data_IF_216530852048
#
_entry.id   IF_216530852048
#
_cell.length_a   1.000
_cell.length_b   1.000
_cell.length_c   1.000
_cell.angle_alpha   90.00
_cell.angle_beta   90.00
_cell.angle_gamma   90.00
#
_symmetry.space_group_name_H-M   'P 1'
#
loop_
_entity.id
_entity.type
_entity.pdbx_description
1 polymer ?
#
# COMPACT_ATOMS: atom_id res chain seq x y z
N UNK A 1 -6.72 -20.15 -20.14
CA UNK A 1 -6.27 -20.11 -18.43
C UNK A 1 -6.26 -18.93 -17.73
N UNK A 2 -5.10 -17.87 -17.80
CA UNK A 2 -4.63 -16.78 -17.57
C UNK A 2 -5.44 -15.71 -17.85
N UNK A 3 -6.05 -15.53 -18.86
CA UNK A 3 -6.67 -14.58 -19.17
C UNK A 3 -8.23 -14.44 -18.28
N UNK A 4 -8.66 -15.80 -18.38
CA UNK A 4 -10.02 -16.07 -17.70
C UNK A 4 -9.71 -15.61 -16.22
N UNK A 5 -9.13 -15.53 -15.82
CA UNK A 5 -8.30 -15.72 -14.07
C UNK A 5 -8.26 -13.48 -14.45
N UNK A 6 -7.88 -13.46 -15.40
CA UNK A 6 -7.85 -11.79 -15.71
C UNK A 6 -8.91 -11.23 -15.46
N UNK A 7 -9.93 -11.54 -16.03
CA UNK A 7 -11.22 -11.53 -16.68
C UNK A 7 -11.51 -11.58 -15.04
N UNK A 8 -11.65 -12.79 -14.72
CA UNK A 8 -12.45 -12.90 -12.92
C UNK A 8 -11.90 -12.02 -12.12
N UNK A 9 -10.99 -11.83 -12.40
CA UNK A 9 -10.83 -10.17 -11.23
C UNK A 9 -11.05 -9.10 -11.36
N UNK A 10 -11.35 -8.86 -13.04
CA UNK A 10 -11.24 -7.56 -13.26
C UNK A 10 -13.37 -7.33 -13.17
N UNK A 11 -14.12 -8.54 -13.00
CA UNK A 11 -15.53 -8.65 -12.73
C UNK A 11 -15.92 -8.38 -11.33
N UNK A 12 -14.84 -8.76 -9.99
CA UNK A 12 -14.50 -8.76 -9.00
C UNK A 12 -14.35 -7.53 -8.66
N UNK A 13 -13.42 -6.45 -9.38
CA UNK A 13 -13.21 -5.06 -9.00
C UNK A 13 -14.35 -4.54 -9.65
N UNK A 14 -15.04 -4.54 -10.37
CA UNK A 14 -16.05 -3.47 -11.13
C UNK A 14 -17.35 -3.95 -10.23
N UNK A 15 -17.86 -4.95 -9.45
CA UNK A 15 -18.50 -5.16 -8.77
C UNK A 15 -18.92 -4.66 -6.85
N UNK A 16 -17.56 -4.10 -6.81
CA UNK A 16 -17.55 -3.34 -5.52
C UNK A 16 -16.89 -1.43 -5.91
N UNK A 17 -18.07 -0.77 -5.50
CA UNK A 17 -17.89 0.55 -5.59
C UNK A 17 -16.60 1.18 -5.29
N UNK A 18 -16.41 0.23 -4.06
CA UNK A 18 -14.76 1.26 -3.79
C UNK A 18 -13.46 0.69 -4.50
N UNK A 19 -13.39 -0.48 -4.69
CA UNK A 19 -12.36 -1.26 -6.03
C UNK A 19 -12.72 -0.48 -7.63
N UNK A 20 -13.81 -0.20 -7.88
CA UNK A 20 -13.97 0.29 -9.23
C UNK A 20 -13.44 1.81 -9.10
N UNK A 21 -14.10 2.71 -8.01
CA UNK A 21 -13.37 3.76 -7.90
C UNK A 21 -11.50 3.56 -8.13
N UNK A 22 -11.14 2.67 -7.58
CA UNK A 22 -9.45 2.72 -7.33
C UNK A 22 -8.92 2.42 -8.92
N UNK A 23 -9.32 1.68 -9.49
CA UNK A 23 -9.35 1.63 -11.06
C UNK A 23 -9.08 2.44 -11.88
N UNK A 24 -10.31 3.89 -11.64
CA UNK A 24 -9.89 4.46 -12.56
C UNK A 24 -8.85 5.80 -12.25
N UNK A 25 -8.51 5.87 -10.63
CA UNK A 25 -7.34 6.56 -10.49
C UNK A 25 -5.92 5.22 -10.46
N UNK A 26 -5.78 4.67 -10.89
CA UNK A 26 -4.54 3.40 -11.14
C UNK A 26 -4.27 2.81 -9.72
N UNK A 27 -5.15 2.54 -9.25
CA UNK A 27 -4.88 2.07 -7.53
C UNK A 27 -5.97 0.54 -7.93
N UNK A 28 -5.31 -0.65 -8.62
CA UNK A 28 -6.23 -2.22 -8.44
C UNK A 28 -6.07 -2.56 -6.71
N UNK A 29 -6.91 -2.86 -6.32
CA UNK A 29 -7.41 -3.39 -5.42
C UNK A 29 -6.62 -4.76 -5.29
N UNK A 30 -5.43 -5.14 -4.27
CA UNK A 30 -5.25 -6.28 -4.25
C UNK A 30 -5.90 -7.57 -3.77
N UNK A 31 -6.99 -7.88 -4.67
CA UNK A 31 -8.20 -8.95 -4.75
C UNK A 31 -7.76 -10.50 -4.26
N UNK A 32 -6.12 -10.38 -5.27
CA UNK A 32 -5.75 -11.62 -4.48
C UNK A 32 -6.02 -12.45 -3.03
N UNK A 33 -5.64 -11.24 -2.20
CA UNK A 33 -5.58 -11.32 -0.75
C UNK A 33 -7.15 -11.55 -0.05
N UNK A 34 -8.04 -11.28 -0.48
CA UNK A 34 -9.33 -11.26 -0.16
C UNK A 34 -9.84 -12.32 0.74
N UNK A 35 -9.34 -13.79 0.16
CA UNK A 35 -9.49 -14.99 0.92
C UNK A 35 -8.65 -15.06 2.12
N UNK A 36 -7.48 -14.44 2.05
CA UNK A 36 -6.66 -14.42 3.21
C UNK A 36 -7.08 -13.55 4.56
N UNK A 37 -8.09 -12.46 3.93
CA UNK A 37 -8.25 -11.37 5.27
C UNK A 37 -9.97 -11.37 5.92
N UNK A 38 -10.73 -11.76 4.37
CA UNK A 38 -12.24 -11.46 4.51
C UNK A 38 -12.70 -11.80 5.31
N UNK A 39 -12.80 -12.73 6.08
CA UNK A 39 -13.27 -13.37 7.39
C UNK A 39 -12.70 -12.92 8.96
N UNK A 40 -11.38 -12.43 8.67
CA UNK A 40 -10.81 -11.86 9.97
C UNK A 40 -11.64 -10.75 11.16
N UNK A 41 -11.44 -10.87 12.32
CA UNK A 41 -12.24 -10.47 13.01
C UNK A 41 -11.32 -8.96 13.34
N UNK A 42 -10.25 -7.72 12.53
CA UNK A 42 -9.79 -7.06 12.80
C UNK A 42 -10.02 -5.54 12.52
N UNK A 43 -9.60 -5.01 14.13
CA UNK A 43 -10.01 -3.65 14.09
C UNK A 43 -9.55 -2.48 13.42
N UNK A 44 -7.87 -2.95 13.30
CA UNK A 44 -6.47 -2.13 12.94
C UNK A 44 -5.91 -2.66 12.15
N UNK A 45 -5.30 -2.05 10.27
CA UNK A 45 -4.63 -2.54 9.59
C UNK A 45 -3.15 -1.72 9.99
N UNK A 46 -2.19 -2.16 9.63
CA UNK A 46 -0.89 -1.61 9.49
C UNK A 46 -0.40 -2.33 8.12
N UNK A 47 -0.44 -0.96 7.20
CA UNK A 47 -0.08 -1.44 6.15
C UNK A 47 1.48 -0.97 5.93
N UNK A 48 2.27 -2.32 5.77
CA UNK A 48 4.01 -1.59 5.39
C UNK A 48 4.06 -1.72 4.01
N UNK A 49 4.35 -0.28 3.69
CA UNK A 49 5.35 -0.51 1.86
C UNK A 49 4.10 -0.08 1.27
N UNK A 50 2.91 0.49 1.38
CA UNK A 50 1.46 0.11 1.33
C UNK A 50 1.41 0.37 -0.46
N UNK A 51 2.75 1.08 -1.00
CA UNK A 51 3.07 1.41 -1.92
C UNK A 51 1.70 2.31 -2.97
N UNK A 52 1.04 2.46 -4.20
CA UNK A 52 -0.36 2.88 -4.52
C UNK A 52 -1.63 2.61 -3.40
N UNK A 53 -1.10 2.04 -2.29
CA UNK A 53 -2.76 1.54 -1.57
C UNK A 53 -3.59 0.93 -1.91
N UNK A 54 -2.93 -0.08 -2.60
CA UNK A 54 -3.80 -1.59 -3.42
C UNK A 54 -4.34 -2.47 -1.98
N UNK A 55 -3.40 -2.67 -1.14
CA UNK A 55 -3.86 -3.32 -0.01
C UNK A 55 -5.01 -2.47 0.88
N UNK A 56 -4.42 -1.23 1.22
CA UNK A 56 -5.89 -0.44 1.47
C UNK A 56 -7.13 -0.16 0.74
N UNK A 57 -7.06 -0.28 -0.54
CA UNK A 57 -8.06 -0.52 -1.14
C UNK A 57 -8.94 -1.41 -0.82
N UNK A 58 -8.20 -2.76 -1.21
CA UNK A 58 -8.91 -3.82 -0.69
C UNK A 58 -9.84 -4.18 0.54
N UNK A 59 -8.86 -3.50 1.91
CA UNK A 59 -9.60 -3.26 3.04
C UNK A 59 -10.66 -2.72 3.08
N UNK A 60 -10.49 -1.92 2.30
CA UNK A 60 -11.97 -0.63 2.45
C UNK A 60 -13.17 -1.14 2.06
N UNK A 61 -13.10 -1.88 0.85
CA UNK A 61 -14.27 -2.50 0.08
C UNK A 61 -14.81 -3.87 0.70
N UNK A 62 -13.74 -4.34 1.94
CA UNK A 62 -14.36 -5.44 3.03
C UNK A 62 -15.04 -5.03 4.01
N UNK A 63 -14.24 -4.66 5.01
CA UNK A 63 -14.61 -3.79 6.27
C UNK A 63 -14.73 -2.10 5.95
N UNK A 64 -16.21 -2.10 6.95
CA UNK A 64 -17.02 -0.75 7.38
C UNK A 64 -15.89 -0.11 8.52
N UNK A 65 -15.47 1.00 8.83
CA UNK A 65 -15.31 1.93 9.78
C UNK A 65 -13.71 1.08 10.40
N UNK A 66 -12.75 0.87 9.59
CA UNK A 66 -11.22 0.67 10.53
C UNK A 66 -11.01 1.33 10.37
N UNK A 67 -9.53 1.00 11.32
CA UNK A 67 -8.58 2.06 11.74
C UNK A 67 -7.49 1.42 10.39
N UNK A 68 -6.78 2.43 9.32
CA UNK A 68 -5.86 2.18 8.90
C UNK A 68 -4.36 2.66 9.18
N UNK A 69 -3.29 2.22 9.23
CA UNK A 69 -2.17 2.96 9.83
C UNK A 69 -1.07 2.42 8.23
N UNK A 70 -1.06 3.85 6.99
CA UNK A 70 -0.31 3.28 5.90
C UNK A 70 1.40 3.72 6.22
N UNK A 71 1.98 3.30 6.04
CA UNK A 71 3.63 3.67 5.64
C UNK A 71 4.02 3.47 4.39
N UNK A 72 4.74 4.37 3.60
CA UNK A 72 5.06 4.01 2.43
C UNK A 72 6.56 5.10 2.38
N UNK A 73 7.37 4.42 1.98
CA UNK A 73 8.85 5.51 2.23
C UNK A 73 8.78 6.21 0.84
N UNK A 74 8.07 5.80 -0.20
CA UNK A 74 8.09 6.66 -1.84
C UNK A 74 7.16 7.87 -1.70
N UNK A 75 7.77 8.86 -1.77
CA UNK A 75 7.07 10.41 -1.86
C UNK A 75 6.03 10.43 -2.47
N UNK A 76 6.32 10.58 -3.80
CA UNK A 76 4.90 9.86 -4.68
C UNK A 76 3.82 9.37 -4.80
N UNK A 77 4.18 7.96 -3.76
CA UNK A 77 2.97 7.02 -3.95
C UNK A 77 2.89 7.30 -2.48
N UNK A 78 3.21 7.81 -1.57
CA UNK A 78 2.42 8.12 -0.48
C UNK A 78 1.33 9.85 -0.71
N UNK A 79 1.50 10.22 -1.31
CA UNK A 79 0.65 11.64 -1.65
C UNK A 79 -0.45 11.13 -2.79
N UNK A 80 0.13 10.34 -3.56
CA UNK A 80 -1.17 9.68 -4.38
C UNK A 80 -1.82 8.94 -3.55
N UNK A 81 -1.42 8.23 -2.25
CA UNK A 81 -2.64 7.54 -1.49
C UNK A 81 -3.29 8.52 -0.65
N UNK A 82 -2.54 9.49 -0.16
CA UNK A 82 -3.25 10.88 0.74
C UNK A 82 -4.10 11.41 -0.31
N UNK A 83 -3.73 11.64 -1.41
CA UNK A 83 -4.74 12.45 -2.64
C UNK A 83 -6.12 11.07 -3.05
N UNK A 84 -5.90 9.87 -3.22
CA UNK A 84 -7.23 9.17 -3.46
C UNK A 84 -7.95 8.70 -2.19
N UNK A 85 -7.31 8.66 -0.90
CA UNK A 85 -7.67 8.47 0.49
C UNK A 85 -8.82 9.95 1.35
N UNK A 86 -8.47 10.89 0.95
CA UNK A 86 -8.68 12.16 1.68
C UNK A 86 -10.25 12.19 2.19
N UNK A 87 -10.63 11.85 1.59
CA UNK A 87 -12.49 11.93 2.46
C UNK A 87 -12.16 10.50 3.86
N UNK A 88 -11.57 9.83 3.92
CA UNK A 88 -11.74 8.82 4.88
C UNK A 88 -10.70 9.04 5.94
N UNK A 89 -11.09 9.26 7.27
CA UNK A 89 -10.47 9.86 8.52
C UNK A 89 -9.87 9.12 9.34
N UNK A 90 -9.98 7.65 8.84
CA UNK A 90 -9.40 6.59 9.59
C UNK A 90 -8.21 6.12 9.12
N UNK A 91 -7.96 6.77 8.16
CA UNK A 91 -6.26 6.08 7.31
C UNK A 91 -5.15 7.43 7.57
N UNK A 92 -4.43 6.99 8.38
CA UNK A 92 -3.51 7.75 9.02
C UNK A 92 -1.69 7.51 7.57
N UNK A 93 -1.21 8.39 7.19
CA UNK A 93 -0.24 8.16 6.26
C UNK A 93 0.47 8.59 6.78
N UNK A 94 1.90 7.73 6.55
CA UNK A 94 3.13 7.87 7.16
C UNK A 94 4.21 7.75 6.17
N UNK A 95 5.15 8.90 5.66
CA UNK A 95 6.44 9.14 4.79
C UNK A 95 7.29 8.63 4.94
N UNK A 96 7.37 7.31 5.98
CA UNK A 96 8.80 6.43 6.36
C UNK A 96 8.80 5.25 6.08
N UNK A 97 10.48 4.93 5.83
CA UNK A 97 10.37 3.25 5.60
C UNK A 97 10.42 2.94 7.32
N UNK A 98 10.38 1.34 7.34
CA UNK A 98 10.14 0.75 8.55
C UNK A 98 12.09 0.37 9.01
N UNK A 99 12.49 0.39 10.10
CA UNK A 99 13.44 -0.07 9.99
C UNK A 99 13.76 -0.08 12.01
N UNK A 100 14.98 -0.80 12.32
CA UNK A 100 15.70 -0.71 13.54
C UNK A 100 15.97 0.04 14.60
N UNK A 101 16.63 1.21 13.27
CA UNK A 101 16.82 2.26 14.03
C UNK A 101 16.40 3.91 13.38
N UNK A 102 16.41 5.03 13.93
CA UNK A 102 16.01 6.47 13.09
C UNK A 102 16.83 6.67 12.16
N UNK A 103 17.43 6.41 11.01
CA UNK A 103 18.13 7.13 10.23
C UNK A 103 17.93 7.40 8.49
N UNK A 104 18.44 8.22 8.22
CA UNK A 104 18.15 8.40 7.17
C UNK A 104 18.67 7.05 5.86
N UNK A 105 18.22 6.56 4.85
CA UNK A 105 18.96 5.62 4.49
C UNK A 105 18.28 5.73 3.10
N UNK A 106 18.96 5.33 1.31
CA UNK A 106 18.53 5.11 0.31
C UNK A 106 18.22 4.08 -0.04
N UNK A 107 17.05 4.52 -0.02
CA UNK A 107 16.01 3.01 -0.97
C UNK A 107 16.13 2.96 -2.87
N UNK A 108 16.50 1.60 -3.32
CA UNK A 108 16.76 1.62 -4.54
C UNK A 108 15.45 1.16 -5.30
N UNK A 109 15.45 1.68 -6.23
CA UNK A 109 14.08 1.42 -6.91
C UNK A 109 14.76 1.11 -8.39
N UNK A 110 13.70 0.18 -9.21
CA UNK A 110 14.10 -0.63 -10.31
C UNK A 110 13.43 0.49 -11.65
N UNK A 111 13.85 0.04 -12.28
CA UNK A 111 13.05 1.08 -13.42
C UNK A 111 11.93 0.69 -13.69
N UNK A 112 10.99 -0.24 -13.18
CA UNK A 112 9.56 -0.15 -12.59
C UNK A 112 9.66 0.24 -11.22
N UNK A 113 8.75 1.10 -11.06
CA UNK A 113 8.32 1.93 -9.78
C UNK A 113 7.95 0.78 -9.09
N UNK A 114 7.10 -0.19 -9.36
CA UNK A 114 6.25 -0.97 -8.52
C UNK A 114 7.80 -1.99 -7.89
N UNK A 115 8.91 -1.73 -7.62
CA UNK A 115 9.79 -2.26 -6.88
C UNK A 115 10.62 -1.71 -6.60
N UNK A 116 10.99 -1.25 -5.23
CA UNK A 116 11.67 -0.86 -4.25
C UNK A 116 12.70 -1.43 -3.54
N UNK A 117 13.65 -1.56 -2.58
CA UNK A 117 14.77 -2.13 -1.45
C UNK A 117 15.71 -1.48 -0.86
N UNK A 118 15.56 -1.68 -0.01
CA UNK A 118 17.23 -1.08 1.03
C UNK A 118 17.92 -1.94 0.57
N UNK A 119 18.35 -2.52 -0.56
CA UNK A 119 18.91 -4.02 -1.03
C UNK A 119 19.48 -3.38 -2.52
N UNK A 120 20.41 -3.07 -2.99
CA UNK A 120 21.13 -2.69 -4.03
C UNK A 120 21.06 -3.96 -5.31
N UNK A 121 20.17 -3.81 -6.25
CA UNK A 121 20.40 -4.90 -7.13
C UNK A 121 21.02 -4.66 -8.46
N UNK A 122 21.61 -4.76 -9.50
CA UNK A 122 22.27 -5.11 -10.45
C UNK A 122 21.56 -3.82 -11.28
N UNK A 123 19.94 -3.76 -11.67
CA UNK A 123 19.29 -2.99 -12.26
C UNK A 123 18.67 -2.07 -11.84
N UNK A 124 19.20 -1.85 -10.58
CA UNK A 124 18.64 -0.53 -10.19
C UNK A 124 19.12 1.35 -10.37
N UNK A 125 17.69 2.52 -10.28
CA UNK A 125 17.90 3.40 -10.26
C UNK A 125 18.27 4.25 -8.83
N UNK A 126 19.28 4.51 -8.88
CA UNK A 126 19.45 5.45 -7.64
C UNK A 126 18.24 6.84 -7.58
N UNK A 127 17.36 6.56 -6.73
CA UNK A 127 16.74 7.64 -6.15
C UNK A 127 16.60 7.84 -4.37
N UNK A 128 17.30 8.90 -4.16
CA UNK A 128 17.47 8.86 -3.01
C UNK A 128 16.00 9.41 -2.14
N UNK A 129 16.04 8.59 -1.29
CA UNK A 129 15.20 9.42 -0.01
C UNK A 129 14.65 8.02 0.99
N UNK A 130 15.09 8.48 2.08
CA UNK A 130 14.11 7.70 3.09
C UNK A 130 14.52 8.25 4.64
N UNK A 131 13.52 8.51 5.73
CA UNK A 131 13.66 8.70 6.97
C UNK A 131 13.10 7.76 7.15
N UNK A 132 14.01 6.95 8.28
CA UNK A 132 13.19 5.42 9.25
C UNK A 132 12.83 5.84 10.41
N UNK A 133 11.77 5.25 10.52
CA UNK A 133 11.32 5.63 12.52
C UNK A 133 11.24 4.53 12.91
N UNK A 134 11.97 4.66 14.60
CA UNK A 134 11.61 3.75 15.63
C UNK A 134 10.70 4.27 16.61
N UNK A 135 10.23 3.30 17.25
CA UNK A 135 9.26 3.59 18.74
C UNK A 135 10.81 3.62 19.65
N UNK A 136 10.34 5.00 20.30
CA UNK A 136 10.85 5.39 21.41
C UNK A 136 10.51 4.72 22.96
N UNK A 137 9.48 3.71 22.92
CA UNK A 137 8.98 3.35 23.90
C UNK A 137 9.25 1.54 23.99
N UNK A 138 10.58 1.19 24.55
CA UNK A 138 10.10 0.13 24.82
C UNK A 138 9.91 0.42 26.38
N UNK A 139 8.25 -0.63 26.69
CA UNK A 139 8.20 -1.18 28.26
C UNK A 139 9.40 -1.90 28.87
#
# INVERSE_FOLDING_TARGET
MLVVKKIIKLFKIIKNKTWCRGLFKNIAASIELENLVKNLNINTFFDIGSNKGQFILLVEGLFKNKKIYSVEPIKELYLKQKKFFHKNKRISFFNYGIGSESKNKILFMTNRIDSSSFLQTKISKKIMITKLWRNEKSL
#
